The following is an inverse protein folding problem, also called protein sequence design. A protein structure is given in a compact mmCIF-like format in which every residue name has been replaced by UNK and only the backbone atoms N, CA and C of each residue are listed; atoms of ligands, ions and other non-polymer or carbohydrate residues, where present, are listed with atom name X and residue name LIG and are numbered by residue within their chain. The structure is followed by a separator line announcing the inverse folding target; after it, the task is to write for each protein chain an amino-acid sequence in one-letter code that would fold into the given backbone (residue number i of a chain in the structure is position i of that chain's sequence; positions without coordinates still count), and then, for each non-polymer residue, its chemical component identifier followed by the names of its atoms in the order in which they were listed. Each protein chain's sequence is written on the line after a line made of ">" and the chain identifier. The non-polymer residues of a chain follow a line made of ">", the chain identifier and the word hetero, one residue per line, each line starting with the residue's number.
data_IF_142884166089
#
_entry.id   IF_142884166089
#
_cell.length_a   1.000
_cell.length_b   1.000
_cell.length_c   1.000
_cell.angle_alpha   90.00
_cell.angle_beta   90.00
_cell.angle_gamma   90.00
#
_symmetry.space_group_name_H-M   'P 1'
#
loop_
_entity.id
_entity.type
_entity.pdbx_description
1 polymer ?
#
# COMPACT_ATOMS: atom_id res chain seq x y z
N UNK A 1 0.45 0.84 -8.26
CA UNK A 1 1.37 1.64 -9.25
C UNK A 1 2.44 2.71 -8.63
N UNK A 2 3.94 2.72 -9.04
CA UNK A 2 4.23 3.63 -8.29
C UNK A 2 4.97 4.58 -9.78
N UNK A 3 5.30 5.92 -9.39
CA UNK A 3 5.71 6.70 -10.45
C UNK A 3 6.35 7.78 -9.91
N UNK A 4 7.41 7.77 -11.01
CA UNK A 4 8.17 8.98 -10.33
C UNK A 4 7.69 10.22 -10.84
N UNK A 5 7.19 11.71 -10.30
CA UNK A 5 6.68 12.42 -10.85
C UNK A 5 7.89 13.95 -9.94
N UNK A 6 7.85 15.03 -10.99
CA UNK A 6 8.94 16.07 -10.38
C UNK A 6 7.52 17.53 -9.80
N UNK A 7 7.94 17.23 -8.62
CA UNK A 7 6.97 18.55 -7.49
C UNK A 7 8.01 19.43 -6.95
N UNK A 8 7.78 20.35 -7.50
CA UNK A 8 8.97 21.82 -6.62
C UNK A 8 9.98 21.54 -6.41
N UNK A 9 10.73 21.14 -7.79
CA UNK A 9 11.97 21.43 -7.71
C UNK A 9 12.35 19.95 -7.22
N UNK A 10 11.54 18.59 -7.08
CA UNK A 10 12.34 17.66 -6.62
C UNK A 10 11.66 16.41 -7.28
N UNK A 11 12.14 15.46 -7.57
CA UNK A 11 11.79 14.41 -8.10
C UNK A 11 11.57 13.09 -6.62
N UNK A 12 10.30 13.01 -6.42
CA UNK A 12 9.72 12.19 -5.64
C UNK A 12 8.91 10.48 -5.66
N UNK A 13 8.65 9.28 -5.34
CA UNK A 13 7.90 8.23 -5.70
C UNK A 13 6.88 9.01 -5.25
N UNK A 14 5.97 9.10 -6.22
CA UNK A 14 4.37 8.59 -5.41
C UNK A 14 3.70 6.95 -5.88
N UNK A 15 2.36 6.86 -4.61
CA UNK A 15 1.88 5.95 -5.23
C UNK A 15 1.05 6.22 -5.82
N UNK A 16 0.63 5.14 -6.98
CA UNK A 16 -1.25 5.61 -7.67
C UNK A 16 -1.97 4.08 -7.15
N UNK A 17 -3.13 4.83 -6.76
CA UNK A 17 -4.40 3.25 -7.06
C UNK A 17 -4.43 2.81 -7.86
N UNK A 18 -4.45 1.24 -7.22
CA UNK A 18 -4.33 -0.16 -9.32
C UNK A 18 -5.93 0.28 -9.48
N UNK A 19 -6.52 1.01 -8.45
CA UNK A 19 -8.47 0.81 -9.14
C UNK A 19 -8.82 1.91 -9.76
N UNK A 20 -8.63 2.65 -8.98
CA UNK A 20 -8.88 4.58 -9.48
C UNK A 20 -8.39 5.35 -10.64
N UNK A 21 -6.63 4.96 -10.24
CA UNK A 21 -5.80 5.48 -11.07
C UNK A 21 -5.66 6.99 -10.32
N UNK A 22 -5.82 7.30 -9.57
CA UNK A 22 -5.58 8.72 -8.33
C UNK A 22 -4.32 7.92 -7.54
N UNK A 23 -4.01 9.44 -7.10
CA UNK A 23 -2.59 9.81 -6.12
C UNK A 23 -3.36 8.89 -4.90
N UNK A 24 -2.06 8.22 -4.06
CA UNK A 24 -2.15 7.83 -2.67
C UNK A 24 -1.62 9.10 -1.95
N UNK A 25 -2.44 10.28 -1.36
CA UNK A 25 -1.85 11.29 -0.71
C UNK A 25 -1.90 10.45 0.52
N UNK A 26 -2.40 9.33 1.65
CA UNK A 26 -2.71 9.26 2.62
C UNK A 26 -2.19 7.37 2.56
N UNK A 27 -1.26 6.84 3.45
CA UNK A 27 -1.14 5.57 3.66
C UNK A 27 -1.63 5.12 4.48
N UNK A 28 -2.24 5.75 5.01
CA UNK A 28 -3.30 5.06 5.96
C UNK A 28 -4.80 5.12 5.65
N UNK A 29 -4.76 5.65 4.34
CA UNK A 29 -6.13 5.20 3.84
C UNK A 29 -6.05 4.60 2.53
N UNK A 30 -4.80 3.99 2.52
CA UNK A 30 -4.43 2.74 1.22
C UNK A 30 -4.26 1.19 1.86
N UNK A 31 -4.38 0.10 1.10
CA UNK A 31 -4.30 -1.25 1.56
C UNK A 31 -3.17 -1.36 -0.07
N UNK A 32 -2.42 -2.43 1.07
CA UNK A 32 -0.78 -2.98 0.22
C UNK A 32 -2.30 -4.70 -0.10
N UNK A 33 -2.66 -5.23 -1.51
CA UNK A 33 -3.60 -5.91 -1.87
C UNK A 33 -2.31 -6.79 -2.64
N UNK A 34 -2.56 -8.67 -2.34
CA UNK A 34 -1.88 -9.01 -3.20
C UNK A 34 -2.28 -10.41 -3.46
N UNK A 35 -1.92 -11.41 -4.41
CA UNK A 35 -2.53 -12.46 -4.33
C UNK A 35 -1.06 -13.49 -3.93
N UNK A 36 -0.71 -13.95 -3.10
CA UNK A 36 0.32 -15.34 -2.70
C UNK A 36 0.59 -16.14 -4.32
N UNK A 37 -0.13 -16.89 -4.84
CA UNK A 37 0.09 -17.23 -5.78
C UNK A 37 0.78 -16.44 -7.30
N UNK A 38 0.74 -15.37 -7.37
CA UNK A 38 1.06 -14.61 -8.50
C UNK A 38 2.51 -13.39 -8.33
N UNK A 39 2.67 -13.35 -6.61
CA UNK A 39 2.95 -12.63 -5.66
C UNK A 39 3.09 -11.03 -5.91
N UNK A 40 1.86 -10.46 -7.27
CA UNK A 40 1.96 -9.08 -7.51
C UNK A 40 1.97 -8.44 -6.60
N UNK A 41 2.06 -7.14 -5.83
CA UNK A 41 1.58 -6.63 -4.81
C UNK A 41 0.73 -5.48 -5.80
N UNK A 42 -0.27 -4.81 -5.07
CA UNK A 42 -1.09 -3.61 -5.82
C UNK A 42 -1.16 -3.06 -4.36
N UNK A 43 -1.67 -1.93 -4.83
CA UNK A 43 -1.58 -0.95 -3.81
C UNK A 43 -3.31 -0.20 -4.30
N UNK A 44 -3.74 0.54 -3.27
CA UNK A 44 -5.60 0.79 -3.63
C UNK A 44 -6.34 1.70 -2.80
N UNK A 45 -6.96 2.65 -3.13
CA UNK A 45 -7.51 3.57 -1.32
C UNK A 45 -8.61 2.08 -1.01
N UNK A 46 -8.49 2.57 0.72
CA UNK A 46 -9.20 1.52 1.13
C UNK A 46 -10.92 1.47 0.64
N UNK A 47 -11.03 2.75 0.34
CA UNK A 47 -12.74 2.58 -0.68
C UNK A 47 -12.51 2.15 -1.99
N UNK A 48 -11.30 2.00 -2.65
CA UNK A 48 -11.27 1.04 -3.62
C UNK A 48 -11.67 -0.29 -3.36
N UNK A 49 -11.22 -0.96 -2.42
CA UNK A 49 -10.08 -2.41 -2.24
C UNK A 49 -11.97 -3.22 -3.04
N UNK A 50 -12.86 -2.60 -2.29
CA UNK A 50 -13.96 -3.62 -2.72
C UNK A 50 -14.16 -4.07 -3.95
N UNK A 51 -14.14 -2.54 -4.91
CA UNK A 51 -13.97 -2.91 -6.36
C UNK A 51 -13.14 -3.38 -7.28
N UNK A 52 -11.67 -3.50 -6.63
CA UNK A 52 -10.51 -3.87 -7.12
C UNK A 52 -10.61 -5.04 -6.83
N UNK A 53 -11.29 -5.99 -5.79
CA UNK A 53 -11.28 -7.24 -5.27
C UNK A 53 -11.94 -8.11 -6.78
N UNK A 54 -13.44 -7.70 -6.61
CA UNK A 54 -14.29 -7.82 -7.69
C UNK A 54 -14.20 -8.10 -9.06
N UNK A 55 -13.27 -7.25 -9.51
CA UNK A 55 -12.41 -6.96 -10.83
C UNK A 55 -11.44 -8.03 -10.77
N UNK A 56 -10.78 -8.60 -10.07
CA UNK A 56 -9.12 -9.08 -9.86
C UNK A 56 -9.34 -10.36 -9.55
N UNK A 57 -9.90 -10.79 -8.56
CA UNK A 57 -10.32 -11.79 -8.13
C UNK A 57 -11.17 -12.46 -8.40
N UNK A 58 -12.69 -11.85 -8.73
CA UNK A 58 -14.08 -12.94 -9.02
C UNK A 58 -14.18 -12.96 -7.38
N UNK A 59 -14.42 -14.32 -6.78
CA UNK A 59 -14.94 -15.14 -5.74
C UNK A 59 -13.89 -15.19 -4.88
N UNK A 60 -12.38 -15.15 -5.60
CA UNK A 60 -11.44 -15.39 -4.24
C UNK A 60 -11.07 -14.04 -3.78
N UNK A 61 -10.23 -14.28 -3.19
CA UNK A 61 -9.64 -13.02 -1.76
C UNK A 61 -8.56 -13.17 -1.76
N UNK A 62 -8.21 -11.45 -1.91
CA UNK A 62 -7.15 -11.14 -1.87
C UNK A 62 -6.43 -10.94 -0.50
N UNK A 63 -4.97 -11.15 -0.49
CA UNK A 63 -4.20 -10.53 1.01
C UNK A 63 -4.07 -9.06 1.36
N UNK A 64 -4.50 -9.12 2.28
CA UNK A 64 -4.42 -7.21 2.22
C UNK A 64 -3.94 -6.89 3.57
N UNK A 65 -3.37 -5.70 3.79
CA UNK A 65 -2.60 -5.31 4.83
C UNK A 65 -2.47 -3.48 4.62
N UNK A 66 -2.90 -2.67 5.91
CA UNK A 66 -2.25 -1.38 5.83
C UNK A 66 -1.46 -0.91 4.47
N UNK A 67 -1.31 -0.09 3.67
CA UNK A 67 -0.59 -0.06 3.23
C UNK A 67 0.96 0.98 3.86
N UNK A 68 0.67 2.00 4.97
CA UNK A 68 1.35 2.09 5.79
C UNK A 68 2.47 0.46 6.96
N UNK A 69 1.77 -0.07 6.84
CA UNK A 69 2.25 -1.45 7.72
C UNK A 69 3.43 -2.11 6.51
N UNK A 70 2.72 -2.29 4.96
CA UNK A 70 3.27 -2.85 4.12
C UNK A 70 4.77 -2.25 3.98
N UNK A 71 4.67 -0.82 3.94
CA UNK A 71 5.69 0.32 3.21
C UNK A 71 6.75 0.14 4.87
N UNK A 72 6.65 -0.34 6.21
CA UNK A 72 7.21 -0.24 7.41
C UNK A 72 8.34 -1.47 6.82
N UNK A 73 7.40 -2.76 7.22
CA UNK A 73 8.09 -4.15 6.49
C UNK A 73 9.10 -4.39 5.59
N UNK A 74 8.76 -3.68 4.60
CA UNK A 74 9.08 -3.31 3.20
C UNK A 74 10.77 -2.73 3.87
N UNK A 75 10.74 -1.41 4.32
CA UNK A 75 11.55 -1.07 4.53
C UNK A 75 12.57 -1.54 5.64
N UNK A 76 11.97 -1.89 6.73
CA UNK A 76 12.84 -2.82 7.70
C UNK A 76 13.42 -4.22 6.83
N UNK A 77 12.89 -4.85 5.98
CA UNK A 77 13.60 -6.29 5.70
C UNK A 77 14.70 -5.59 4.43
N UNK A 78 14.74 -4.27 3.85
CA UNK A 78 15.89 -3.72 3.31
C UNK A 78 16.70 -3.69 3.68
N UNK A 79 17.18 -3.04 5.28
CA UNK A 79 17.82 -2.64 6.30
C UNK A 79 18.01 -1.33 5.95
N UNK A 80 16.79 -0.29 5.43
CA UNK A 80 16.97 0.93 5.54
C UNK A 80 16.41 1.50 6.80
N UNK A 81 17.20 2.11 7.52
CA UNK A 81 16.58 3.00 8.71
C UNK A 81 15.42 3.76 9.07
N UNK A 82 14.56 2.88 9.78
CA UNK A 82 13.54 3.93 10.08
C UNK A 82 12.49 3.10 11.44
N UNK A 83 11.71 4.17 11.92
CA UNK A 83 10.79 3.58 13.13
C UNK A 83 9.74 3.70 12.45
N UNK A 84 8.85 2.63 13.58
CA UNK A 84 7.47 2.01 13.21
C UNK A 84 6.70 2.93 12.87
N UNK A 85 5.51 3.25 12.24
CA UNK A 85 4.62 3.93 11.81
C UNK A 85 3.63 3.89 13.16
N UNK A 86 3.26 5.29 12.92
CA UNK A 86 2.17 6.04 14.28
C UNK A 86 0.55 4.71 14.73
N UNK A 87 0.35 3.80 13.31
CA UNK A 87 -0.66 2.57 13.51
C UNK A 87 -0.06 1.76 14.26
N UNK A 88 1.13 1.76 14.43
CA UNK A 88 1.46 0.64 14.82
C UNK A 88 2.18 0.38 16.34
N UNK A 89 1.96 1.93 16.90
CA UNK A 89 2.26 2.34 18.08
C UNK A 89 1.37 1.57 19.31
N UNK A 90 -0.13 1.94 18.88
CA UNK A 90 -1.05 1.13 19.53
C UNK A 90 -1.14 -0.25 19.91
N UNK A 91 -0.16 -1.17 19.38
CA UNK A 91 -0.62 -2.55 19.08
C UNK A 91 0.47 -3.23 20.06
N UNK A 92 1.19 -2.50 21.47
CA UNK A 92 2.49 -3.10 21.98
C UNK A 92 1.30 -2.48 23.47
N UNK A 93 0.60 -3.13 23.73
CA UNK A 93 -0.03 -3.29 25.01
C UNK A 93 -0.96 -4.58 25.05
N UNK A 94 -1.06 -5.51 24.79
CA UNK A 94 -2.03 -6.59 25.37
C UNK A 94 -0.55 -7.86 25.61
#
# INVERSE_FOLDING_TARGET
>A
MTRIEHHGGRCCPFLYCDECGKRIDDAGLAMAAWDPETRIVYHVHKRCLNAFERRMAGDDWLWTEELAVHLYHLVRNLDLAMGPPEILRGVEGD
#
